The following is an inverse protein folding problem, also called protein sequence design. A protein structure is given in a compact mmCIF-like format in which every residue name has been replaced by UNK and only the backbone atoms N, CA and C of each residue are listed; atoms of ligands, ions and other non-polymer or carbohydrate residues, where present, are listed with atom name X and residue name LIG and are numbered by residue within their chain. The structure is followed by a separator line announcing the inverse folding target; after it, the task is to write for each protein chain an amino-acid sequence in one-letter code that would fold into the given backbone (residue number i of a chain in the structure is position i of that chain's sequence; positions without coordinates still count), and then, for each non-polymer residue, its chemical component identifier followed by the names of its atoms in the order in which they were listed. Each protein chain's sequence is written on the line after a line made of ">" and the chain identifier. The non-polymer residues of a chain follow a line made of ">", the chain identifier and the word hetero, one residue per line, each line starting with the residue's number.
data_IF_869587562759
#
_entry.id   IF_869587562759
#
_cell.length_a   1.000
_cell.length_b   1.000
_cell.length_c   1.000
_cell.angle_alpha   90.00
_cell.angle_beta   90.00
_cell.angle_gamma   90.00
#
_symmetry.space_group_name_H-M   'P 1'
#
loop_
_entity.id
_entity.type
_entity.pdbx_description
1 polymer ?
#
# COMPACT_ATOMS: atom_id res chain seq x y z
N UNK A 1 -0.60 22.37 12.71
CA UNK A 1 -0.29 20.71 12.56
C UNK A 1 -1.14 20.18 11.25
N UNK A 2 -0.72 19.99 10.16
CA UNK A 2 -1.61 19.04 8.89
C UNK A 2 -2.15 17.59 9.71
N UNK A 3 -3.27 17.49 9.97
CA UNK A 3 -4.64 16.36 9.88
C UNK A 3 -3.96 15.93 8.66
N UNK A 4 -4.19 14.15 8.67
CA UNK A 4 -4.56 13.39 7.68
C UNK A 4 -5.43 12.25 7.98
N UNK A 5 -6.34 11.93 6.86
CA UNK A 5 -7.15 10.99 7.41
C UNK A 5 -7.29 9.46 5.85
N UNK A 6 -7.18 8.28 7.29
CA UNK A 6 -7.14 7.24 6.28
C UNK A 6 -8.50 6.79 5.78
N UNK A 7 -8.91 6.42 4.04
CA UNK A 7 -10.18 6.04 3.87
C UNK A 7 -10.20 4.65 4.37
N UNK A 8 -11.60 4.24 4.38
CA UNK A 8 -12.48 2.29 3.85
C UNK A 8 -11.99 1.84 2.61
N UNK A 9 -11.75 0.71 3.28
CA UNK A 9 -10.74 0.14 1.61
C UNK A 9 -11.89 -0.04 0.75
N UNK A 10 -11.27 0.43 -0.87
CA UNK A 10 -11.41 -0.19 -1.86
C UNK A 10 -11.23 -1.37 -2.94
N UNK A 11 -12.36 -1.94 -3.04
CA UNK A 11 -12.25 -3.02 -4.33
C UNK A 11 -11.97 -2.50 -5.33
N UNK A 12 -10.51 -2.95 -5.69
CA UNK A 12 -10.21 -2.12 -7.29
C UNK A 12 -10.71 -3.50 -8.16
N UNK A 13 -11.17 -2.53 -8.85
CA UNK A 13 -12.07 -3.70 -10.26
C UNK A 13 -11.10 -4.28 -11.34
N UNK A 14 -11.24 -5.79 -10.88
CA UNK A 14 -10.29 -6.84 -11.58
C UNK A 14 -11.27 -7.12 -12.60
N UNK A 15 -11.18 -7.89 -13.96
CA UNK A 15 -11.41 -9.27 -14.76
C UNK A 15 -10.95 -10.40 -14.70
N UNK A 16 -11.59 -11.14 -14.90
CA UNK A 16 -10.50 -12.42 -14.63
C UNK A 16 -11.21 -13.28 -16.35
N UNK A 17 -10.16 -13.17 -16.92
CA UNK A 17 -9.99 -13.73 -18.21
C UNK A 17 -10.40 -15.73 -18.34
N UNK A 18 -10.75 -16.48 -19.33
CA UNK A 18 -11.66 -17.92 -19.35
C UNK A 18 -10.60 -18.51 -18.76
N UNK A 19 -8.53 -18.29 -18.96
CA UNK A 19 -7.46 -18.97 -18.47
C UNK A 19 -7.33 -18.66 -16.91
N UNK A 20 -7.94 -17.96 -16.01
CA UNK A 20 -7.73 -17.73 -15.30
C UNK A 20 -6.67 -16.44 -14.19
N UNK A 21 -6.68 -15.61 -15.75
CA UNK A 21 -5.76 -14.59 -15.99
C UNK A 21 -6.12 -13.17 -14.96
N UNK A 22 -5.82 -12.38 -14.43
CA UNK A 22 -6.63 -11.10 -13.35
C UNK A 22 -5.95 -9.71 -14.00
N UNK A 23 -6.41 -8.91 -14.79
CA UNK A 23 -6.43 -7.81 -15.26
C UNK A 23 -6.97 -6.77 -14.89
N UNK A 24 -6.33 -5.45 -14.52
CA UNK A 24 -7.72 -4.19 -13.92
C UNK A 24 -8.54 -3.82 -15.10
N UNK A 25 -9.86 -3.54 -14.42
CA UNK A 25 -11.01 -3.76 -15.75
C UNK A 25 -10.97 -1.95 -15.90
N UNK A 26 -10.73 -1.65 -17.29
CA UNK A 26 -10.36 -0.36 -17.19
C UNK A 26 -11.44 0.33 -17.10
N UNK A 27 -12.64 -0.17 -17.92
CA UNK A 27 -14.21 0.46 -18.04
C UNK A 27 -14.57 0.77 -16.28
N UNK A 28 -14.55 -0.07 -15.73
CA UNK A 28 -15.23 -0.09 -14.02
C UNK A 28 -14.27 0.58 -13.49
N UNK A 29 -13.43 0.67 -13.76
CA UNK A 29 -12.05 1.78 -12.91
C UNK A 29 -12.60 3.03 -13.48
N UNK A 30 -12.77 3.15 -14.39
CA UNK A 30 -12.94 4.81 -15.62
C UNK A 30 -14.71 5.02 -15.03
N UNK A 31 -15.18 4.14 -14.80
CA UNK A 31 -16.66 4.96 -14.08
C UNK A 31 -16.74 4.89 -12.80
N UNK A 32 -15.81 4.12 -11.56
CA UNK A 32 -15.55 4.20 -10.78
C UNK A 32 -14.61 5.66 -10.15
N UNK A 33 -13.87 6.19 -10.85
CA UNK A 33 -12.88 7.50 -11.37
C UNK A 33 -14.01 8.85 -11.14
N UNK A 34 -14.96 8.68 -11.78
CA UNK A 34 -16.25 9.14 -11.57
C UNK A 34 -17.16 9.56 -11.15
N UNK A 35 -17.54 8.35 -10.41
CA UNK A 35 -18.50 8.20 -9.15
C UNK A 35 -17.54 9.07 -7.69
N UNK A 36 -16.11 8.43 -8.02
CA UNK A 36 -16.15 8.92 -6.42
C UNK A 36 -15.18 9.67 -6.41
N UNK A 37 -15.29 11.08 -5.86
CA UNK A 37 -14.77 12.30 -5.77
C UNK A 37 -12.89 11.92 -5.00
N UNK A 38 -12.82 11.02 -3.98
CA UNK A 38 -11.64 10.66 -3.46
C UNK A 38 -10.48 10.72 -4.74
N UNK A 39 -10.84 9.73 -5.54
CA UNK A 39 -10.14 9.43 -6.86
C UNK A 39 -9.93 10.96 -7.45
N UNK A 40 -10.34 12.05 -7.31
CA UNK A 40 -9.64 13.69 -7.62
C UNK A 40 -9.01 13.76 -6.91
N UNK A 41 -9.00 13.50 -5.43
CA UNK A 41 -7.54 13.81 -4.55
C UNK A 41 -6.32 13.46 -4.80
N UNK A 42 -5.55 13.91 -3.33
CA UNK A 42 -3.70 13.29 -4.11
C UNK A 42 -3.65 13.14 -2.33
N UNK A 43 -2.61 12.33 -1.97
CA UNK A 43 -2.12 12.17 -0.87
C UNK A 43 -0.94 10.57 -1.48
N UNK A 44 -1.14 9.56 -0.01
CA UNK A 44 -0.88 8.69 -0.34
C UNK A 44 -1.78 7.61 -0.81
N UNK A 45 -1.23 6.49 -1.47
CA UNK A 45 -2.41 5.17 -1.15
C UNK A 45 -1.63 3.82 -1.19
N UNK A 46 -2.31 2.61 -1.02
CA UNK A 46 -2.16 1.71 -0.24
C UNK A 46 -2.77 0.38 -1.16
N UNK A 47 -2.08 -0.33 -2.28
CA UNK A 47 -2.35 -1.55 -2.12
C UNK A 47 -2.27 -2.56 -1.43
N UNK A 48 -3.11 -3.71 -1.27
CA UNK A 48 -2.80 -4.59 -0.53
C UNK A 48 -3.70 -5.86 -1.12
N UNK A 49 -3.37 -6.90 -0.70
CA UNK A 49 -4.03 -8.20 -1.18
C UNK A 49 -5.13 -8.66 -0.07
N UNK A 50 -6.45 -8.56 0.48
CA UNK A 50 -6.98 -9.37 1.03
C UNK A 50 -7.74 -10.91 0.64
N UNK A 51 -7.16 -11.69 1.86
CA UNK A 51 -6.94 -13.12 1.86
C UNK A 51 -7.17 -13.80 3.50
N UNK A 52 -7.94 -14.65 3.36
CA UNK A 52 -8.75 -15.24 4.53
C UNK A 52 -8.88 -14.20 5.86
N UNK A 53 -7.91 -13.87 6.88
CA UNK A 53 -8.24 -13.10 8.13
C UNK A 53 -7.96 -11.83 8.24
N UNK A 54 -6.85 -11.36 6.85
CA UNK A 54 -6.07 -10.50 6.79
C UNK A 54 -5.69 -9.73 5.62
N UNK A 55 -5.75 -8.63 5.41
CA UNK A 55 -4.97 -7.55 3.97
C UNK A 55 -3.04 -7.34 4.35
N UNK A 56 -3.04 -7.93 3.42
CA UNK A 56 -1.08 -7.65 3.12
C UNK A 56 -1.12 -6.57 2.34
N UNK A 57 -0.30 -5.65 2.69
CA UNK A 57 0.42 -4.34 1.97
C UNK A 57 1.50 -5.00 0.70
N UNK A 58 0.92 -4.64 -0.47
CA UNK A 58 2.03 -5.17 -1.69
C UNK A 58 2.72 -3.97 -2.44
N UNK A 59 2.15 -2.69 -2.35
CA UNK A 59 2.48 -1.72 -2.76
C UNK A 59 1.67 -0.20 -2.32
N UNK A 60 2.92 1.11 -2.11
CA UNK A 60 2.80 2.41 -1.40
C UNK A 60 3.08 3.32 -2.39
N UNK A 61 2.62 4.45 -2.51
CA UNK A 61 3.09 5.11 -3.75
C UNK A 61 2.09 6.24 -3.14
N UNK A 62 2.55 7.35 -3.83
CA UNK A 62 1.97 8.68 -3.57
C UNK A 62 2.04 9.50 -4.63
N UNK A 63 0.45 10.29 -4.45
CA UNK A 63 0.30 11.24 -5.96
C UNK A 63 0.58 12.62 -5.24
N UNK A 64 1.84 13.37 -5.60
CA UNK A 64 1.88 14.51 -5.23
C UNK A 64 1.53 15.75 -6.04
N UNK A 65 1.91 15.30 -7.45
CA UNK A 65 1.58 16.46 -8.60
C UNK A 65 -0.06 16.23 -9.30
N UNK A 66 -0.36 15.12 -9.39
CA UNK A 66 -1.43 14.68 -9.93
C UNK A 66 -2.40 13.83 -9.00
N UNK A 67 -3.84 13.51 -9.71
CA UNK A 67 -4.95 12.97 -9.14
C UNK A 67 -4.41 11.31 -8.66
N UNK A 68 -5.37 10.96 -7.56
CA UNK A 68 -5.35 9.11 -7.31
C UNK A 68 -5.64 8.34 -8.23
N UNK A 69 -6.62 8.77 -9.61
CA UNK A 69 -6.96 8.78 -10.15
C UNK A 69 -5.63 7.97 -11.61
N UNK A 70 -4.83 9.45 -11.50
CA UNK A 70 -4.00 9.68 -12.80
C UNK A 70 -2.63 8.50 -11.99
N UNK A 71 -2.12 8.91 -10.62
CA UNK A 71 -1.11 8.48 -10.68
C UNK A 71 -0.90 7.13 -10.09
N UNK A 72 -1.85 6.24 -9.31
CA UNK A 72 -2.27 4.91 -8.78
C UNK A 72 -2.57 3.69 -9.69
N UNK A 73 -3.19 4.84 -10.75
CA UNK A 73 -4.06 3.90 -11.59
C UNK A 73 -2.91 4.25 -13.34
N UNK A 74 -1.82 5.19 -13.33
CA UNK A 74 -1.12 5.32 -14.57
C UNK A 74 -0.35 3.32 -14.46
N UNK A 75 0.03 3.26 -16.27
CA UNK A 75 0.50 2.33 -16.63
C UNK A 75 1.24 1.85 -15.99
N UNK A 76 2.52 2.45 -15.14
CA UNK A 76 3.53 1.83 -15.06
C UNK A 76 3.37 0.99 -13.33
N UNK A 77 2.51 1.06 -12.63
CA UNK A 77 2.03 0.96 -11.12
C UNK A 77 0.87 -0.06 -11.75
N UNK A 78 0.23 -0.12 -12.71
CA UNK A 78 -0.68 -1.63 -12.82
C UNK A 78 0.43 -2.47 -13.26
N UNK A 79 1.29 -2.34 -14.14
CA UNK A 79 2.18 -3.20 -14.32
C UNK A 79 3.11 -3.80 -13.06
N UNK A 80 3.57 -3.03 -11.86
CA UNK A 80 3.58 -3.54 -11.00
C UNK A 80 2.82 -4.44 -9.98
N UNK A 81 1.62 -3.83 -9.65
CA UNK A 81 0.56 -5.07 -9.35
C UNK A 81 0.23 -5.76 -10.30
N UNK A 82 0.47 -6.10 -11.76
CA UNK A 82 0.07 -6.90 -12.55
C UNK A 82 0.04 -8.30 -11.81
N UNK A 83 1.82 -8.53 -11.45
CA UNK A 83 2.53 -9.92 -11.12
C UNK A 83 2.10 -10.40 -9.71
N UNK A 84 1.24 -9.41 -9.06
CA UNK A 84 1.02 -9.49 -7.79
C UNK A 84 -0.34 -10.10 -7.75
N UNK A 85 -0.94 -9.11 -8.34
CA UNK A 85 -2.64 -9.91 -8.28
C UNK A 85 -2.98 -11.17 -9.00
N UNK A 86 -1.75 -11.81 -10.31
CA UNK A 86 -1.70 -13.01 -10.51
C UNK A 86 -1.51 -14.16 -9.75
N UNK A 87 -0.41 -13.69 -9.10
CA UNK A 87 0.56 -14.76 -8.14
C UNK A 87 -0.16 -14.85 -6.95
N UNK A 88 -0.97 -14.10 -6.44
CA UNK A 88 -1.66 -13.92 -4.96
C UNK A 88 -3.22 -14.34 -5.34
N UNK A 89 -3.51 -15.19 -4.09
CA UNK A 89 -4.93 -15.55 -4.48
C UNK A 89 -5.36 -14.14 -3.26
N UNK A 90 -7.16 -13.72 -3.66
CA UNK A 90 -7.44 -12.74 -2.81
C UNK A 90 -8.11 -11.64 -3.34
N UNK A 91 -8.40 -10.26 -3.13
CA UNK A 91 -9.40 -9.29 -3.65
C UNK A 91 -7.99 -8.23 -3.88
N UNK A 92 -8.05 -7.74 -4.52
CA UNK A 92 -7.12 -6.10 -4.05
C UNK A 92 -7.96 -4.94 -4.25
N UNK A 93 -7.51 -4.59 -2.80
CA UNK A 93 -7.94 -3.41 -2.03
C UNK A 93 -6.96 -2.25 -2.50
N UNK A 94 -7.25 -1.65 -2.32
CA UNK A 94 -7.08 0.04 -1.98
C UNK A 94 -7.50 1.10 -0.82
N UNK A 95 -6.46 1.67 -0.35
CA UNK A 95 -7.21 2.80 1.10
C UNK A 95 -6.12 3.75 0.45
N UNK A 96 -6.27 5.13 0.64
CA UNK A 96 -6.20 6.28 0.34
C UNK A 96 -6.22 6.79 1.62
N UNK A 97 -5.07 8.01 1.79
CA UNK A 97 -4.53 8.89 3.02
C UNK A 97 -4.56 9.92 2.27
N UNK A 98 -4.81 11.06 2.94
CA UNK A 98 -5.51 12.43 2.57
C UNK A 98 -5.61 13.43 3.30
N UNK A 99 -5.17 14.46 3.15
CA UNK A 99 -5.03 15.40 4.35
C UNK A 99 -6.39 16.15 4.36
N UNK A 100 -6.85 16.07 5.58
CA UNK A 100 -8.45 16.46 5.96
C UNK A 100 -8.57 18.29 6.13
N UNK A 101 -9.08 18.52 5.53
CA UNK A 101 -10.11 19.69 4.96
C UNK A 101 -8.56 20.69 5.47
N UNK A 102 -8.22 21.16 4.36
CA UNK A 102 -6.90 21.89 3.70
C UNK A 102 -7.43 23.04 2.48
N UNK A 103 -7.35 24.16 2.42
CA UNK A 103 -7.44 25.14 1.15
C UNK A 103 -6.06 24.69 0.82
N UNK A 104 -5.87 23.99 -0.46
CA UNK A 104 -4.93 23.80 -1.48
C UNK A 104 -4.19 22.74 -1.35
N UNK A 105 -3.29 22.88 -2.14
CA UNK A 105 -2.22 21.55 -2.12
C UNK A 105 -1.73 20.73 -0.81
N UNK A 106 -1.62 19.33 -0.58
CA UNK A 106 -1.13 19.00 0.76
C UNK A 106 0.25 19.60 0.88
N UNK A 107 1.20 19.55 2.08
CA UNK A 107 2.64 19.86 2.08
C UNK A 107 3.36 18.56 1.44
N UNK A 108 4.01 18.50 0.50
CA UNK A 108 4.65 17.65 -0.02
C UNK A 108 5.72 16.94 0.62
N UNK A 109 6.56 17.52 1.43
CA UNK A 109 7.47 17.14 2.86
C UNK A 109 6.30 15.84 3.44
N UNK A 110 5.18 16.22 3.65
CA UNK A 110 4.33 15.45 4.60
C UNK A 110 4.27 14.48 3.75
N UNK A 111 3.49 14.06 2.50
CA UNK A 111 3.25 13.13 1.93
C UNK A 111 4.52 12.32 1.77
N UNK A 112 5.54 13.07 1.66
CA UNK A 112 6.65 11.72 1.40
C UNK A 112 7.21 11.25 2.92
N UNK A 113 7.08 11.46 3.55
CA UNK A 113 7.30 11.92 4.76
C UNK A 113 6.74 10.53 5.07
N UNK A 114 5.25 10.86 5.02
CA UNK A 114 4.37 9.56 5.30
C UNK A 114 4.58 8.21 4.10
N UNK A 115 4.25 8.57 3.10
CA UNK A 115 5.22 7.29 1.91
C UNK A 115 6.23 6.82 2.91
N UNK A 116 7.27 6.94 3.02
CA UNK A 116 8.34 6.40 3.73
C UNK A 116 8.11 5.82 5.10
N UNK A 117 7.20 6.37 5.70
CA UNK A 117 7.05 5.23 7.15
C UNK A 117 6.44 4.63 6.82
N UNK A 118 4.81 4.23 6.14
CA UNK A 118 4.37 3.88 5.52
C UNK A 118 4.50 2.35 4.52
N UNK A 119 5.72 2.93 4.05
CA UNK A 119 6.51 1.85 3.12
C UNK A 119 7.25 0.75 4.65
N UNK A 120 7.97 1.55 4.98
CA UNK A 120 8.92 1.04 6.28
C UNK A 120 7.88 -0.16 7.21
N UNK A 121 6.61 -0.02 7.48
CA UNK A 121 6.03 -0.52 7.89
C UNK A 121 5.54 -1.65 7.20
N UNK A 122 5.09 -1.54 6.05
CA UNK A 122 4.62 -2.57 5.11
C UNK A 122 5.89 -3.50 4.88
N UNK A 123 7.08 -2.95 5.34
CA UNK A 123 8.28 -3.45 4.61
C UNK A 123 8.18 -4.96 5.61
N UNK A 124 7.93 -4.68 7.18
CA UNK A 124 8.33 -5.51 8.12
C UNK A 124 7.23 -6.97 8.23
N UNK A 125 5.95 -5.96 7.72
CA UNK A 125 4.79 -7.24 7.36
C UNK A 125 4.57 -7.99 6.18
N UNK A 126 5.56 -7.36 4.78
CA UNK A 126 5.65 -7.91 3.75
C UNK A 126 6.70 -7.71 3.21
N UNK A 127 7.93 -8.89 3.08
CA UNK A 127 9.57 -9.00 2.65
C UNK A 127 8.96 -8.91 0.90
N UNK A 128 7.86 -9.06 0.44
CA UNK A 128 7.66 -8.97 -1.13
C UNK A 128 7.45 -7.79 -1.00
N UNK A 129 7.26 -6.94 -0.84
CA UNK A 129 6.76 -5.63 -0.78
C UNK A 129 7.35 -5.11 -2.51
N UNK A 130 7.01 -4.46 -3.32
CA UNK A 130 7.38 -4.09 -4.24
C UNK A 130 7.98 -2.78 -4.53
N UNK A 131 8.13 -1.90 -3.51
CA UNK A 131 8.64 -0.82 -3.53
C UNK A 131 9.75 -0.73 -3.49
N UNK A 132 10.22 0.12 -4.51
CA UNK A 132 12.12 -0.16 -4.77
C UNK A 132 12.95 0.58 -4.17
N UNK A 133 12.05 1.87 -2.94
CA UNK A 133 12.72 3.19 -2.52
C UNK A 133 11.92 2.85 -1.03
N UNK A 134 12.91 2.96 -0.41
CA UNK A 134 12.24 3.20 1.74
C UNK A 134 12.50 2.15 2.17
N UNK A 135 12.94 0.70 1.57
CA UNK A 135 12.73 -0.57 2.08
C UNK A 135 13.97 -1.24 2.50
N UNK A 136 15.16 -0.20 2.60
CA UNK A 136 16.37 -0.10 3.26
C UNK A 136 15.96 -0.59 4.79
N UNK A 137 15.99 -2.01 4.97
CA UNK A 137 16.45 -2.57 6.15
C UNK A 137 17.62 -1.66 6.50
N UNK A 138 17.70 -1.68 8.23
CA UNK A 138 19.02 -1.16 9.00
C UNK A 138 20.47 -2.11 8.68
N UNK A 139 21.22 -1.85 8.51
CA UNK A 139 22.38 -2.28 8.55
C UNK A 139 22.73 -3.41 9.42
N UNK A 140 22.24 -3.39 10.67
CA UNK A 140 22.39 -4.24 11.76
C UNK A 140 21.01 -5.32 11.94
N UNK A 141 21.36 -6.17 12.79
CA UNK A 141 20.05 -7.39 13.23
C UNK A 141 20.13 -7.30 14.53
N UNK A 142 18.65 -7.13 14.95
CA UNK A 142 18.56 -7.59 16.14
C UNK A 142 17.94 -8.65 16.39
N UNK A 143 18.65 -9.84 17.10
CA UNK A 143 18.35 -11.16 16.59
C UNK A 143 16.85 -11.38 17.28
N UNK A 144 16.29 -12.39 16.32
CA UNK A 144 15.07 -12.47 16.91
C UNK A 144 13.95 -11.16 16.86
N UNK A 145 14.25 -10.17 16.64
CA UNK A 145 13.34 -8.82 16.18
C UNK A 145 13.41 -8.45 15.45
N UNK A 146 14.61 -7.79 14.72
CA UNK A 146 14.49 -6.75 13.97
C UNK A 146 15.94 -7.64 12.67
N UNK A 147 15.62 -7.79 11.09
CA UNK A 147 16.08 -8.43 10.44
C UNK A 147 16.73 -9.55 10.70
N UNK A 148 16.01 -10.28 11.08
CA UNK A 148 16.31 -11.93 11.28
C UNK A 148 15.98 -12.24 9.93
N UNK A 149 17.01 -13.86 10.16
CA UNK A 149 16.74 -14.71 9.09
C UNK A 149 15.65 -15.47 9.58
N UNK A 150 15.18 -16.57 8.56
CA UNK A 150 14.32 -17.82 9.05
C UNK A 150 14.45 -18.40 10.38
N UNK A 151 13.14 -18.46 10.95
CA UNK A 151 13.16 -18.87 12.66
C UNK A 151 11.85 -17.87 13.50
N UNK A 152 11.40 -19.40 14.19
CA UNK A 152 10.58 -18.53 14.99
C UNK A 152 11.38 -17.86 16.41
N UNK A 153 10.30 -16.47 16.58
CA UNK A 153 11.12 -16.22 17.39
C UNK A 153 10.55 -16.62 19.12
N UNK A 154 11.78 -16.37 19.91
CA UNK A 154 11.46 -16.62 21.29
C UNK A 154 10.29 -16.09 22.12
N UNK A 155 9.84 -16.47 23.05
CA UNK A 155 8.75 -15.75 23.79
C UNK A 155 9.20 -14.34 24.41
N UNK A 156 10.78 -14.03 24.75
CA UNK A 156 11.18 -12.71 25.28
C UNK A 156 11.19 -11.77 23.80
N UNK A 157 11.63 -12.38 22.72
CA UNK A 157 11.74 -11.48 21.74
C UNK A 157 10.12 -11.05 21.65
N UNK A 158 9.40 -12.17 21.13
CA UNK A 158 7.66 -11.80 20.90
C UNK A 158 7.00 -11.07 21.68
N UNK A 159 7.41 -10.75 22.76
CA UNK A 159 7.12 -10.04 23.98
C UNK A 159 7.56 -8.87 23.92
N UNK A 160 8.77 -8.45 23.37
CA UNK A 160 9.16 -7.42 23.15
C UNK A 160 8.86 -6.63 21.74
N UNK A 161 8.55 -7.82 20.63
CA UNK A 161 8.17 -7.38 19.34
C UNK A 161 6.47 -6.15 19.95
N UNK A 162 5.96 -7.22 20.84
CA UNK A 162 4.08 -6.78 20.92
C UNK A 162 4.60 -5.50 21.99
N UNK A 163 5.28 -5.13 22.74
CA UNK A 163 5.86 -4.17 23.77
C UNK A 163 6.32 -3.36 22.61
N UNK A 164 6.86 -3.30 21.49
CA UNK A 164 7.11 -2.21 20.89
C UNK A 164 6.39 -2.05 18.86
N UNK A 165 5.42 -2.73 19.59
CA UNK A 165 4.16 -2.58 18.46
C UNK A 165 4.26 -2.85 16.79
N UNK A 166 5.47 -4.45 17.38
CA UNK A 166 6.31 -4.21 15.84
C UNK A 166 5.89 -6.06 15.13
#
# INVERSE_FOLDING_TARGET
>A
MATFEVSDFYTVPIKVSEKGFKTFDRPAIASWIKSDPILSGNGVYVFSIKAGKGCKPWYIGKAERQTFSKEAFNARNQLQIQDVINDQKGTLLVQFITQVKARGKPNLSQVREIETFLIGLAAERNHKLINIHGTKKPDWVLNGVINTGKGKPTKIQSEFKRLMGI
#
